data_IF_800703265092
#
_entry.id   IF_800703265092
#
_cell.length_a   1.000
_cell.length_b   1.000
_cell.length_c   1.000
_cell.angle_alpha   90.00
_cell.angle_beta   90.00
_cell.angle_gamma   90.00
#
_symmetry.space_group_name_H-M   'P 1'
#
loop_
_entity.id
_entity.type
_entity.pdbx_description
1 polymer ?
#
# COMPACT_ATOMS: atom_id res chain seq x y z
N UNK A 1 -19.61 15.04 0.75
CA UNK A 1 -17.68 15.50 1.53
C UNK A 1 -16.70 15.86 0.55
N UNK A 2 -15.91 16.49 0.33
CA UNK A 2 -15.33 16.84 -0.93
C UNK A 2 -13.96 16.43 -0.49
N UNK A 3 -13.53 15.45 -0.36
CA UNK A 3 -11.90 15.07 -0.31
C UNK A 3 -10.94 15.33 -1.30
N UNK A 4 -11.34 15.68 -2.18
CA UNK A 4 -10.56 15.65 -3.42
C UNK A 4 -9.50 17.53 -3.85
N UNK A 5 -10.30 18.09 -2.44
CA UNK A 5 -9.48 19.67 -2.47
C UNK A 5 -8.31 19.66 -1.73
N UNK A 6 -7.93 18.28 -1.13
CA UNK A 6 -6.58 18.44 -0.37
C UNK A 6 -5.45 17.77 -1.30
N UNK A 7 -4.40 18.43 -1.30
CA UNK A 7 -3.20 17.49 -2.21
C UNK A 7 -2.80 16.27 -1.48
N UNK A 8 -2.43 15.16 -2.57
CA UNK A 8 -2.42 14.11 -2.26
C UNK A 8 -1.00 13.77 -2.43
N UNK A 9 -0.16 13.07 -1.56
CA UNK A 9 1.40 12.36 -1.31
C UNK A 9 0.84 11.08 -1.81
N UNK A 10 1.81 10.69 -2.70
CA UNK A 10 1.63 9.26 -3.58
C UNK A 10 3.04 8.87 -3.18
N UNK A 11 2.75 8.13 -1.63
CA UNK A 11 3.63 7.17 -1.07
C UNK A 11 3.81 5.73 -1.98
N UNK A 12 2.61 5.21 -3.02
CA UNK A 12 2.78 3.84 -3.08
C UNK A 12 1.93 4.21 -4.42
N UNK A 13 1.93 2.88 -5.40
CA UNK A 13 1.74 3.04 -6.85
C UNK A 13 0.65 2.09 -7.26
N UNK A 14 0.72 0.82 -6.13
CA UNK A 14 0.21 -0.23 -6.54
C UNK A 14 -1.91 -0.15 -5.58
N UNK A 15 -2.67 -0.92 -5.99
CA UNK A 15 -3.93 -1.23 -5.44
C UNK A 15 -3.27 -1.93 -3.90
N UNK A 16 -3.68 -1.73 -2.78
CA UNK A 16 -3.79 -2.48 -1.75
C UNK A 16 -4.45 -3.68 -1.70
N UNK A 17 -3.71 -5.34 -2.18
CA UNK A 17 -4.57 -6.07 -2.47
C UNK A 17 -5.83 -6.61 -0.84
N UNK A 18 -6.86 -7.46 -1.91
CA UNK A 18 -7.54 -7.03 -0.98
C UNK A 18 -7.65 -9.38 -0.88
N UNK A 19 -7.72 -9.93 0.00
CA UNK A 19 -7.51 -11.49 0.28
C UNK A 19 -8.45 -12.54 0.99
N UNK A 20 -9.18 -13.34 0.80
CA UNK A 20 -9.41 -13.73 1.35
C UNK A 20 -9.40 -14.74 2.79
N UNK A 21 -9.51 -14.81 3.65
CA UNK A 21 -9.27 -15.66 5.04
C UNK A 21 -9.88 -16.79 4.98
N UNK A 22 -9.80 -17.80 4.15
CA UNK A 22 -10.96 -19.09 4.30
C UNK A 22 -10.26 -19.96 5.11
N UNK A 23 -9.40 -20.23 6.25
CA UNK A 23 -9.07 -21.22 7.26
C UNK A 23 -9.80 -20.02 8.31
N UNK A 24 -9.87 -18.86 8.07
CA UNK A 24 -10.57 -18.31 9.39
C UNK A 24 -11.92 -18.34 9.26
N UNK A 25 -12.53 -17.99 8.16
CA UNK A 25 -13.77 -18.44 8.28
C UNK A 25 -14.43 -19.76 7.94
N UNK A 26 -13.85 -20.57 8.24
CA UNK A 26 -13.91 -22.27 8.28
C UNK A 26 -13.81 -22.49 9.77
N UNK A 27 -12.86 -21.71 10.33
CA UNK A 27 -12.65 -21.95 12.03
C UNK A 27 -14.17 -21.62 12.81
N UNK A 28 -14.65 -20.41 12.34
CA UNK A 28 -15.68 -19.54 12.85
C UNK A 28 -17.09 -20.32 12.00
N UNK A 29 -17.22 -21.19 11.24
CA UNK A 29 -18.13 -21.65 10.38
C UNK A 29 -19.38 -20.51 10.24
N UNK A 30 -18.50 -19.18 9.69
CA UNK A 30 -19.22 -17.90 9.28
C UNK A 30 -19.00 -17.84 8.07
N UNK A 31 -19.44 -16.53 7.44
CA UNK A 31 -19.35 -16.04 6.03
C UNK A 31 -18.12 -16.12 5.89
N UNK A 32 -17.88 -15.66 4.46
CA UNK A 32 -16.35 -15.34 3.62
C UNK A 32 -16.00 -14.25 4.32
N UNK A 33 -14.60 -14.24 5.17
CA UNK A 33 -13.75 -13.13 5.41
C UNK A 33 -13.19 -12.58 4.47
N UNK A 34 -12.95 -11.35 4.18
CA UNK A 34 -11.61 -10.52 3.57
C UNK A 34 -10.93 -9.76 4.08
N UNK A 35 -9.42 -9.22 3.66
CA UNK A 35 -8.98 -8.82 4.53
C UNK A 35 -8.24 -7.81 3.57
N UNK A 36 -8.43 -6.29 3.51
CA UNK A 36 -7.39 -5.33 2.67
C UNK A 36 -6.28 -5.64 3.75
N UNK A 37 -5.17 -5.83 2.97
CA UNK A 37 -3.62 -5.79 3.16
C UNK A 37 -3.37 -4.44 3.29
N UNK A 38 -3.36 -3.34 4.48
CA UNK A 38 -2.29 -2.28 4.56
C UNK A 38 -1.08 -2.38 4.41
N UNK A 39 -0.02 -2.92 3.38
CA UNK A 39 1.06 -2.28 3.33
C UNK A 39 1.59 -1.35 2.38
N UNK A 40 2.78 -1.03 2.65
CA UNK A 40 3.34 0.24 1.89
C UNK A 40 4.25 -0.70 1.44
N UNK A 41 3.82 -0.48 -0.12
CA UNK A 41 4.95 -1.19 -1.11
C UNK A 41 5.62 0.33 -0.94
N UNK A 42 6.98 0.00 -1.25
CA UNK A 42 8.01 1.45 -0.97
C UNK A 42 8.31 1.95 -2.36
N UNK A 43 8.45 3.15 -2.96
CA UNK A 43 8.80 3.10 -4.03
C UNK A 43 10.24 2.87 -4.35
N UNK A 44 10.99 2.23 -4.86
CA UNK A 44 12.18 1.94 -5.37
C UNK A 44 12.99 3.11 -5.26
N UNK A 45 13.64 3.50 -4.39
CA UNK A 45 14.43 4.76 -4.01
C UNK A 45 15.16 5.39 -5.23
N UNK A 46 15.02 6.18 -5.52
CA UNK A 46 15.38 7.31 -6.60
C UNK A 46 17.21 7.24 -6.08
N UNK A 47 17.88 7.03 -7.06
CA UNK A 47 19.72 6.76 -7.02
C UNK A 47 19.66 8.38 -6.78
N UNK A 48 20.34 9.12 -6.07
CA UNK A 48 20.91 10.14 -5.42
C UNK A 48 22.14 9.97 -5.95
N UNK A 49 22.07 10.74 -7.30
CA UNK A 49 23.75 11.20 -8.24
C UNK A 49 24.18 11.99 -7.39
N UNK A 50 25.44 11.40 -7.00
CA UNK A 50 26.19 12.39 -5.95
C UNK A 50 27.00 13.31 -6.97
N UNK A 51 26.52 14.58 -6.69
CA UNK A 51 27.22 15.78 -7.47
C UNK A 51 28.55 15.24 -6.53
N UNK A 52 29.54 15.22 -7.64
CA UNK A 52 31.25 15.63 -7.32
C UNK A 52 31.19 17.16 -7.21
N UNK A 53 31.26 17.55 -5.87
CA UNK A 53 31.85 19.30 -5.86
C UNK A 53 33.44 18.55 -5.39
N UNK A 54 34.55 18.65 -6.91
CA UNK A 54 35.57 19.36 -6.59
C UNK A 54 35.72 20.35 -7.90
N UNK A 55 35.77 21.36 -7.08
CA UNK A 55 36.60 22.58 -8.16
C UNK A 55 37.20 23.00 -7.09
#
# INVERSE_FOLDING_TARGET
MHISRFPRLHFAHLPTPIEPLENLSKLLGGPQIYIKREIVQVLPQVETKHVNLNS
#
